data_IF_809444714725
#
_entry.id   IF_809444714725
#
_cell.length_a   1.000
_cell.length_b   1.000
_cell.length_c   1.000
_cell.angle_alpha   90.00
_cell.angle_beta   90.00
_cell.angle_gamma   90.00
#
_symmetry.space_group_name_H-M   'P 1'
#
loop_
_entity.id
_entity.type
_entity.pdbx_description
1 polymer ?
#
# COMPACT_ATOMS: atom_id res chain seq x y z
N UNK A 1 -9.35 -6.32 -5.85
CA UNK A 1 -8.28 -5.38 -5.86
C UNK A 1 -8.07 -4.80 -4.71
N UNK A 2 -6.85 -5.27 -3.43
CA UNK A 2 -6.53 -4.48 -2.30
C UNK A 2 -6.97 -3.17 -1.70
N UNK A 3 -6.93 -2.28 -3.02
CA UNK A 3 -7.26 -0.78 -3.32
C UNK A 3 -8.24 -0.54 -4.45
N UNK A 4 -9.38 0.35 -4.43
CA UNK A 4 -10.32 0.23 -6.05
C UNK A 4 -9.33 0.79 -6.65
N UNK A 5 -9.94 0.29 -7.59
CA UNK A 5 -9.38 1.01 -9.13
C UNK A 5 -9.30 2.74 -8.99
N UNK A 6 -10.20 3.02 -8.46
CA UNK A 6 -10.95 4.44 -8.40
C UNK A 6 -9.90 5.09 -7.34
N UNK A 7 -9.44 4.18 -6.58
CA UNK A 7 -8.46 5.00 -5.16
C UNK A 7 -7.04 5.06 -5.49
N UNK A 8 -6.65 3.94 -6.22
CA UNK A 8 -5.51 3.97 -6.49
C UNK A 8 -5.43 5.12 -8.18
N UNK A 9 -5.75 5.50 -8.79
CA UNK A 9 -6.02 6.49 -9.65
C UNK A 9 -5.50 7.98 -8.96
N UNK A 10 -6.95 8.27 -8.45
CA UNK A 10 -6.85 9.03 -7.63
C UNK A 10 -5.82 9.39 -6.86
N UNK A 11 -5.08 8.69 -6.22
CA UNK A 11 -4.05 8.54 -5.54
C UNK A 11 -2.83 9.13 -6.23
N UNK A 12 -2.80 8.27 -7.33
CA UNK A 12 -1.71 8.41 -8.55
C UNK A 12 -1.47 10.35 -8.82
N UNK A 13 -2.84 10.44 -9.16
CA UNK A 13 -3.07 11.82 -10.05
C UNK A 13 -3.02 13.20 -8.75
N UNK A 14 -2.97 11.85 -8.04
CA UNK A 14 -2.82 13.61 -6.67
C UNK A 14 -1.57 13.73 -6.01
N UNK A 15 -0.73 12.68 -6.21
CA UNK A 15 1.13 12.14 -6.06
C UNK A 15 1.61 13.48 -6.67
N UNK A 16 1.16 13.20 -8.23
CA UNK A 16 1.52 13.88 -9.16
C UNK A 16 1.64 15.39 -9.27
N UNK A 17 0.32 15.67 -8.72
CA UNK A 17 -0.13 17.04 -8.76
C UNK A 17 0.50 17.85 -7.38
N UNK A 18 0.87 17.17 -6.59
CA UNK A 18 1.44 17.41 -5.12
C UNK A 18 2.94 17.56 -5.38
N UNK A 19 3.51 16.81 -6.32
CA UNK A 19 5.20 16.93 -6.28
C UNK A 19 5.39 16.70 -8.01
N UNK A 20 4.23 17.76 -8.66
CA UNK A 20 4.92 18.27 -9.71
C UNK A 20 6.58 19.37 -9.86
N UNK A 21 7.45 19.01 -10.82
CA UNK A 21 8.66 19.67 -10.88
C UNK A 21 9.57 19.51 -9.38
N UNK A 22 9.31 18.75 -8.63
CA UNK A 22 10.01 18.59 -7.38
C UNK A 22 10.65 17.45 -7.25
N UNK A 23 11.36 17.12 -5.92
CA UNK A 23 12.13 15.95 -5.79
C UNK A 23 11.00 15.10 -4.79
N UNK A 24 11.37 13.83 -4.64
CA UNK A 24 10.53 12.80 -4.13
C UNK A 24 11.36 11.38 -3.30
N UNK A 25 10.74 11.01 -1.74
CA UNK A 25 11.53 10.05 -1.76
C UNK A 25 10.08 8.77 -1.55
N UNK A 26 10.30 7.73 -1.28
CA UNK A 26 9.48 6.43 -1.02
C UNK A 26 8.39 7.04 -0.25
N UNK A 27 8.39 7.00 0.93
CA UNK A 27 7.11 7.79 1.84
C UNK A 27 6.55 8.63 1.17
N UNK A 28 6.45 10.04 0.43
CA UNK A 28 5.68 10.80 -0.23
C UNK A 28 5.07 9.66 -0.81
N UNK A 29 5.47 8.79 -1.22
CA UNK A 29 4.29 8.18 -2.75
C UNK A 29 3.12 7.56 -1.83
N UNK A 30 3.27 6.71 -0.41
CA UNK A 30 2.64 6.09 0.40
C UNK A 30 1.29 7.33 1.45
N UNK A 31 1.89 8.37 1.73
CA UNK A 31 1.08 9.50 2.07
C UNK A 31 0.11 9.94 1.50
N UNK A 32 0.59 9.97 -0.23
CA UNK A 32 -0.41 10.63 -1.23
C UNK A 32 -1.72 8.92 -0.82
N UNK A 33 -1.44 7.95 -0.77
CA UNK A 33 -2.53 7.29 -0.67
C UNK A 33 -2.99 7.30 0.90
N UNK A 34 -2.36 7.49 1.76
CA UNK A 34 -3.24 7.45 3.09
C UNK A 34 -3.95 8.59 3.12
N UNK A 35 -3.80 9.75 2.55
CA UNK A 35 -4.56 11.11 2.48
C UNK A 35 -6.26 10.82 1.67
N UNK A 36 -6.13 10.25 0.26
CA UNK A 36 -7.32 8.88 0.06
C UNK A 36 -7.79 8.22 0.36
N UNK A 37 -7.30 7.24 0.99
CA UNK A 37 -8.02 6.31 1.93
C UNK A 37 -8.89 6.62 3.28
N UNK A 38 -8.32 7.58 3.67
CA UNK A 38 -9.08 8.90 4.73
C UNK A 38 -8.12 8.11 6.03
N UNK A 39 -6.92 7.52 5.96
CA UNK A 39 -6.04 6.87 7.08
C UNK A 39 -6.93 5.66 7.53
N UNK A 40 -7.73 4.83 7.12
CA UNK A 40 -8.59 3.88 7.37
C UNK A 40 -7.59 2.68 7.06
N UNK A 41 -7.17 3.05 6.28
CA UNK A 41 -5.99 1.67 5.97
C UNK A 41 -4.38 2.61 5.94
N UNK A 42 -3.69 2.28 7.25
CA UNK A 42 -2.38 2.77 6.65
C UNK A 42 -1.61 1.86 5.89
N UNK A 43 -1.38 2.40 4.31
CA UNK A 43 -0.50 1.98 3.72
C UNK A 43 0.76 2.28 3.41
N UNK A 44 1.50 3.09 4.31
CA UNK A 44 2.98 3.27 4.41
C UNK A 44 3.38 2.50 5.38
N UNK A 45 2.73 1.65 6.36
CA UNK A 45 3.28 0.39 7.31
C UNK A 45 3.06 -0.34 6.68
N UNK A 46 2.02 -0.92 5.61
CA UNK A 46 2.35 -2.12 4.81
C UNK A 46 3.42 -1.98 3.93
N UNK A 47 3.52 -1.48 3.00
CA UNK A 47 4.43 -0.92 2.22
C UNK A 47 5.74 -1.15 2.69
N UNK A 48 6.48 -0.69 3.91
CA UNK A 48 7.32 -0.60 4.56
C UNK A 48 8.49 -1.77 4.28
N UNK A 49 7.01 -3.25 4.66
CA UNK A 49 8.16 -4.06 5.04
C UNK A 49 8.15 -4.15 3.18
N UNK A 50 7.68 -4.06 2.10
CA UNK A 50 7.79 -5.03 0.92
C UNK A 50 8.68 -3.86 0.38
N UNK A 51 9.01 -2.63 0.67
CA UNK A 51 10.03 -2.00 0.10
C UNK A 51 11.69 -1.88 0.75
N UNK A 52 11.51 -1.98 2.10
CA UNK A 52 12.54 -1.92 3.05
C UNK A 52 13.27 -3.39 3.46
N UNK A 53 12.55 -4.75 3.04
CA UNK A 53 12.94 -5.99 3.54
C UNK A 53 13.54 -6.66 2.33
N UNK A 54 14.12 -7.30 2.16
CA UNK A 54 15.01 -7.81 1.16
C UNK A 54 14.15 -9.53 1.10
N UNK A 55 13.94 -9.81 -0.02
CA UNK A 55 12.87 -11.22 -0.24
C UNK A 55 11.47 -10.85 -0.40
N UNK A 56 11.04 -12.30 0.52
CA UNK A 56 9.72 -12.18 0.23
C UNK A 56 8.84 -12.88 1.23
N UNK A 57 7.39 -12.90 1.62
CA UNK A 57 6.90 -14.23 2.64
C UNK A 57 6.66 -15.03 2.05
N UNK A 58 6.96 -16.48 2.74
CA UNK A 58 6.24 -17.47 2.32
C UNK A 58 5.35 -17.85 3.28
N UNK A 59 3.90 -18.12 2.56
CA UNK A 59 2.37 -17.99 3.47
C UNK A 59 2.07 -20.03 3.53
N UNK A 60 2.20 -20.55 4.38
CA UNK A 60 1.80 -21.67 4.31
C UNK A 60 -0.16 -21.62 5.43
N UNK A 61 -0.63 -22.34 4.18
CA UNK A 61 -1.94 -22.44 4.88
C UNK A 61 -2.13 -23.89 4.83
N UNK A 62 -2.73 -23.68 6.32
CA UNK A 62 -3.46 -25.41 6.58
C UNK A 62 -4.80 -25.29 7.16
N UNK A 63 -6.19 -26.07 6.02
CA UNK A 63 -7.15 -25.87 6.26
C UNK A 63 -7.80 -27.08 7.28
N UNK A 64 -8.21 -26.99 8.07
CA UNK A 64 -8.81 -27.59 9.21
C UNK A 64 -10.20 -27.32 9.30
N UNK A 65 -11.44 -28.33 8.48
CA UNK A 65 -13.06 -28.55 8.14
C UNK A 65 -12.97 -27.05 7.24
N UNK A 66 -13.44 -26.27 7.92
CA UNK A 66 -14.02 -24.51 7.74
C UNK A 66 -12.81 -23.52 8.05
N UNK A 67 -11.89 -23.53 8.64
CA UNK A 67 -10.89 -22.90 9.06
C UNK A 67 -9.75 -23.07 8.36
N UNK A 68 -9.06 -21.53 8.14
CA UNK A 68 -7.80 -21.61 7.26
C UNK A 68 -6.68 -21.07 8.32
N UNK A 69 -5.28 -21.66 8.30
CA UNK A 69 -4.55 -21.49 9.39
C UNK A 69 -3.85 -21.23 8.41
N UNK A 70 -2.88 -19.81 8.87
CA UNK A 70 -2.45 -18.99 7.64
C UNK A 70 -1.26 -18.48 8.17
#
# INVERSE_FOLDING_TARGET
TYLSEDVFQHAIVFYLHNHSYASIRSDDLWDSFNEITNKTLDVKKMMKTWTLQKGFPLVTVQRKGRELHV
#
